data_IF_229457852049
#
_entry.id   IF_229457852049
#
_cell.length_a   1.000
_cell.length_b   1.000
_cell.length_c   1.000
_cell.angle_alpha   90.00
_cell.angle_beta   90.00
_cell.angle_gamma   90.00
#
_symmetry.space_group_name_H-M   'P 1'
#
loop_
_entity.id
_entity.type
_entity.pdbx_description
1 polymer ?
#
# COMPACT_ATOMS: atom_id res chain seq x y z
N UNK A 1 4.28 -17.89 -19.64
CA UNK A 1 2.35 -17.55 -18.90
C UNK A 1 2.34 -16.52 -18.84
N UNK A 2 0.90 -15.88 -19.19
CA UNK A 2 0.22 -14.75 -19.65
C UNK A 2 0.56 -13.70 -18.23
N UNK A 3 0.78 -12.53 -18.25
CA UNK A 3 0.78 -11.60 -17.51
C UNK A 3 -0.15 -11.73 -16.23
N UNK A 4 -1.46 -12.23 -16.97
CA UNK A 4 -3.00 -12.14 -16.20
C UNK A 4 -3.09 -13.35 -15.50
N UNK A 5 -1.85 -14.32 -15.52
CA UNK A 5 -2.65 -15.79 -15.23
C UNK A 5 -2.00 -15.81 -13.77
N UNK A 6 -3.47 -15.96 -12.43
CA UNK A 6 -2.91 -15.88 -11.48
C UNK A 6 -3.09 -17.10 -10.61
N UNK A 7 -2.32 -17.23 -9.35
CA UNK A 7 -2.85 -18.64 -8.81
C UNK A 7 -3.35 -17.59 -7.63
N UNK A 8 -4.83 -18.28 -7.15
CA UNK A 8 -5.42 -18.32 -5.66
C UNK A 8 -5.30 -19.90 -4.88
N UNK A 9 -4.98 -19.35 -4.04
CA UNK A 9 -4.40 -20.98 -2.88
C UNK A 9 -5.24 -20.66 -1.34
N UNK A 10 -6.52 -21.21 -1.35
CA UNK A 10 -6.84 -21.28 0.04
C UNK A 10 -7.42 -22.81 0.96
N UNK A 11 -7.29 -23.28 1.75
CA UNK A 11 -7.81 -24.63 2.03
C UNK A 11 -9.47 -24.39 2.89
N UNK A 12 -10.18 -22.90 2.53
CA UNK A 12 -10.87 -23.22 2.64
C UNK A 12 -11.78 -22.64 0.84
N UNK A 13 -13.21 -23.41 1.22
CA UNK A 13 -13.73 -23.02 -0.14
C UNK A 13 -14.31 -21.87 -0.61
N UNK A 14 -15.37 -21.32 0.55
CA UNK A 14 -15.67 -20.43 0.69
C UNK A 14 -14.61 -18.89 0.17
N UNK A 15 -13.66 -18.84 0.56
CA UNK A 15 -12.50 -17.89 1.05
C UNK A 15 -12.23 -17.79 -0.29
N UNK A 16 -11.67 -19.44 -1.14
CA UNK A 16 -11.10 -19.41 -2.45
C UNK A 16 -12.25 -19.00 -3.64
N UNK A 17 -13.04 -18.89 -3.23
CA UNK A 17 -13.95 -18.83 -4.44
C UNK A 17 -14.51 -17.22 -4.16
N UNK A 18 -14.41 -16.37 -3.13
CA UNK A 18 -14.04 -14.82 -2.66
C UNK A 18 -13.18 -14.08 -3.55
N UNK A 19 -11.83 -15.19 -3.44
CA UNK A 19 -10.48 -14.61 -3.61
C UNK A 19 -10.83 -14.62 -5.28
N UNK A 20 -10.88 -15.97 -5.72
CA UNK A 20 -11.27 -15.91 -7.07
C UNK A 20 -11.89 -14.96 -8.05
N UNK A 21 -13.06 -14.38 -7.56
CA UNK A 21 -14.03 -13.52 -7.82
C UNK A 21 -13.61 -12.52 -7.76
N UNK A 22 -12.90 -11.67 -6.69
CA UNK A 22 -12.37 -10.48 -6.88
C UNK A 22 -10.96 -10.90 -7.97
N UNK A 23 -10.37 -11.62 -8.06
CA UNK A 23 -9.21 -11.55 -9.01
C UNK A 23 -9.85 -11.51 -10.26
N UNK A 24 -10.92 -12.43 -10.57
CA UNK A 24 -11.50 -12.10 -11.99
C UNK A 24 -12.21 -11.21 -12.36
N UNK A 25 -12.63 -10.38 -11.20
CA UNK A 25 -13.13 -9.00 -11.52
C UNK A 25 -12.30 -8.17 -11.76
N UNK A 26 -10.72 -8.34 -11.46
CA UNK A 26 -9.82 -7.09 -11.66
C UNK A 26 -8.91 -7.70 -12.98
N UNK A 27 -9.28 -8.65 -14.12
CA UNK A 27 -9.40 -8.83 -14.76
C UNK A 27 -8.19 -10.24 -14.79
N UNK A 28 -8.17 -11.19 -14.02
CA UNK A 28 -6.89 -12.17 -13.99
C UNK A 28 -7.91 -13.25 -14.57
N UNK A 29 -7.11 -14.38 -15.01
CA UNK A 29 -7.26 -15.43 -15.46
C UNK A 29 -6.52 -16.38 -14.25
N UNK A 30 -7.68 -17.21 -13.66
CA UNK A 30 -7.44 -17.61 -12.60
C UNK A 30 -7.12 -19.06 -12.35
N UNK A 31 -6.17 -19.62 -11.75
CA UNK A 31 -5.95 -21.00 -11.67
C UNK A 31 -6.15 -21.04 -10.19
N UNK A 32 -6.91 -22.02 -9.26
CA UNK A 32 -7.11 -22.36 -8.04
C UNK A 32 -6.78 -23.69 -7.42
N UNK A 33 -6.30 -23.44 -6.37
CA UNK A 33 -5.97 -24.85 -5.64
C UNK A 33 -6.55 -24.99 -4.12
N UNK A 34 -6.68 -25.56 -3.19
CA UNK A 34 -7.03 -25.81 -1.80
C UNK A 34 -5.74 -25.97 -1.10
N UNK A 35 -4.85 -26.40 -1.79
CA UNK A 35 -3.81 -26.42 -1.00
C UNK A 35 -2.32 -25.91 -1.82
N UNK A 36 -1.19 -25.29 -1.28
CA UNK A 36 -0.12 -25.38 -1.91
C UNK A 36 0.42 -26.75 -2.83
N UNK A 37 -0.08 -27.91 -2.01
CA UNK A 37 1.00 -29.03 -2.73
C UNK A 37 -0.10 -29.72 -3.31
N UNK A 38 -1.16 -29.11 -3.65
CA UNK A 38 -2.56 -29.81 -5.02
C UNK A 38 -1.93 -29.28 -6.01
N UNK A 39 -0.79 -27.95 -6.22
CA UNK A 39 0.00 -27.77 -7.50
C UNK A 39 1.63 -28.94 -7.81
N UNK A 40 0.75 -29.84 -8.71
CA UNK A 40 1.75 -30.67 -8.93
C UNK A 40 2.97 -30.32 -9.68
N UNK A 41 3.43 -29.28 -10.04
CA UNK A 41 4.62 -28.73 -10.50
C UNK A 41 5.58 -28.60 -8.95
N UNK A 42 6.47 -29.01 -8.60
CA UNK A 42 7.76 -28.70 -7.95
C UNK A 42 7.84 -27.31 -7.48
N UNK A 43 8.22 -26.41 -8.42
CA UNK A 43 8.47 -25.30 -8.64
C UNK A 43 7.22 -24.73 -9.37
N UNK A 44 6.10 -23.53 -8.52
CA UNK A 44 4.90 -23.05 -8.80
C UNK A 44 5.50 -22.15 -10.22
N UNK A 45 4.91 -21.96 -11.36
CA UNK A 45 5.65 -21.56 -12.61
C UNK A 45 4.63 -19.79 -12.33
N UNK A 46 3.46 -19.76 -11.31
CA UNK A 46 2.69 -18.45 -11.70
C UNK A 46 3.91 -17.32 -10.99
N UNK A 47 3.40 -16.36 -11.62
CA UNK A 47 3.86 -14.94 -11.10
C UNK A 47 3.70 -14.11 -9.82
N UNK A 48 2.18 -14.18 -10.40
CA UNK A 48 0.92 -13.49 -8.84
C UNK A 48 0.50 -14.76 -8.40
N UNK A 49 0.57 -14.52 -6.74
CA UNK A 49 -0.07 -15.70 -6.36
C UNK A 49 -0.60 -15.15 -4.76
N UNK A 50 -2.41 -14.96 -4.58
CA UNK A 50 -2.79 -15.23 -3.76
C UNK A 50 -3.16 -16.10 -2.53
N UNK A 51 -2.33 -16.21 -1.96
CA UNK A 51 -2.21 -17.32 -0.55
C UNK A 51 -3.11 -17.04 0.64
N UNK A 52 -4.50 -17.16 0.92
CA UNK A 52 -5.05 -17.21 1.91
C UNK A 52 -4.56 -18.11 3.02
N UNK A 53 -4.21 -17.97 4.50
CA UNK A 53 -4.03 -18.82 5.66
C UNK A 53 -5.15 -18.38 6.64
N UNK A 54 -4.96 -19.19 7.57
CA UNK A 54 -5.67 -19.04 8.80
C UNK A 54 -4.49 -17.87 10.16
N UNK A 55 -5.32 -17.60 10.43
CA UNK A 55 -4.99 -16.43 11.87
C UNK A 55 -3.97 -17.32 12.72
N UNK A 56 -2.23 -16.54 12.60
CA UNK A 56 -1.71 -17.64 13.24
C UNK A 56 -0.72 -18.56 12.19
N UNK A 57 -1.36 -19.09 10.81
CA UNK A 57 -0.99 -20.39 10.24
C UNK A 57 0.17 -19.90 9.62
N UNK A 58 1.44 -19.68 10.32
CA UNK A 58 2.90 -19.26 8.89
C UNK A 58 3.85 -20.28 8.60
N UNK A 59 3.09 -21.37 9.14
CA UNK A 59 4.18 -22.79 8.73
C UNK A 59 3.23 -23.23 7.24
N UNK A 60 1.89 -22.76 6.95
CA UNK A 60 1.30 -22.63 5.53
C UNK A 60 2.41 -21.82 4.60
N UNK A 61 2.67 -20.58 4.72
CA UNK A 61 3.66 -19.47 4.12
C UNK A 61 5.05 -20.43 3.90
N UNK A 62 5.72 -21.09 5.11
CA UNK A 62 6.92 -21.67 4.88
C UNK A 62 6.98 -22.77 3.92
N UNK A 63 5.78 -23.76 4.15
CA UNK A 63 5.46 -24.86 3.03
C UNK A 63 5.72 -24.21 1.72
N UNK A 64 4.87 -23.27 1.46
CA UNK A 64 4.81 -22.22 0.15
C UNK A 64 6.15 -22.06 -0.42
N UNK A 65 6.90 -21.23 0.55
CA UNK A 65 8.46 -20.38 0.03
C UNK A 65 9.48 -21.36 -0.35
N UNK A 66 9.44 -22.49 -0.36
CA UNK A 66 10.70 -23.48 -1.02
C UNK A 66 10.32 -23.42 -2.50
N UNK A 67 9.18 -23.66 -2.97
CA UNK A 67 8.13 -23.65 -4.00
C UNK A 67 8.03 -22.22 -4.85
N UNK A 68 8.48 -21.38 -4.16
CA UNK A 68 8.43 -19.90 -5.17
C UNK A 68 9.38 -19.74 -5.79
N UNK A 69 9.41 -19.57 -7.39
CA UNK A 69 10.11 -18.79 -8.38
C UNK A 69 10.70 -17.47 -7.86
N UNK A 70 11.74 -16.90 -7.68
CA UNK A 70 12.73 -16.04 -7.68
C UNK A 70 11.37 -14.47 -7.94
N UNK A 71 11.26 -14.47 -9.07
CA UNK A 71 10.78 -13.23 -9.50
C UNK A 71 9.05 -13.44 -8.60
N UNK A 72 8.37 -14.74 -8.27
CA UNK A 72 7.20 -14.20 -7.53
C UNK A 72 6.71 -13.07 -6.31
N UNK A 73 5.10 -12.54 -6.98
CA UNK A 73 5.19 -11.47 -6.15
C UNK A 73 3.74 -12.17 -5.40
N UNK A 74 4.15 -12.85 -3.90
CA UNK A 74 3.03 -12.89 -3.10
C UNK A 74 2.02 -12.31 -2.16
N UNK A 75 0.53 -12.60 -2.58
CA UNK A 75 -0.09 -11.01 -1.00
C UNK A 75 -0.66 -12.14 -0.30
N UNK A 76 -0.32 -12.39 0.75
CA UNK A 76 -0.39 -13.55 2.05
C UNK A 76 -1.79 -12.50 2.28
N UNK A 77 -3.40 -13.52 2.62
CA UNK A 77 -4.38 -12.93 2.92
C UNK A 77 -5.23 -13.79 4.17
N UNK A 78 -4.73 -13.36 5.14
CA UNK A 78 -5.54 -13.72 6.47
C UNK A 78 -6.66 -12.84 7.53
N UNK A 79 -7.53 -13.74 7.92
CA UNK A 79 -8.92 -13.40 8.84
C UNK A 79 -8.37 -12.13 9.73
N UNK A 80 -6.89 -12.39 10.26
CA UNK A 80 -6.33 -11.67 11.17
C UNK A 80 -4.94 -12.03 11.63
N UNK A 81 -4.47 -10.76 11.95
CA UNK A 81 -2.96 -11.49 11.94
C UNK A 81 -2.00 -10.39 13.10
N UNK A 82 -1.02 -10.86 13.64
CA UNK A 82 -0.55 -10.11 14.93
C UNK A 82 0.74 -9.29 14.09
N UNK A 83 0.91 -8.06 14.45
CA UNK A 83 2.37 -7.38 14.29
C UNK A 83 3.12 -8.02 13.81
N UNK A 84 3.64 -8.91 14.60
CA UNK A 84 4.79 -9.98 14.81
C UNK A 84 4.67 -10.61 13.59
N UNK A 85 3.78 -11.47 13.07
CA UNK A 85 3.61 -12.49 12.24
C UNK A 85 3.52 -11.56 10.96
N UNK A 86 3.30 -10.51 10.80
CA UNK A 86 2.58 -9.85 10.03
C UNK A 86 4.62 -9.54 9.36
N UNK A 87 5.49 -9.21 10.60
CA UNK A 87 6.92 -8.90 10.17
C UNK A 87 7.41 -10.00 8.89
N UNK A 88 7.46 -11.05 10.12
CA UNK A 88 7.93 -12.22 9.54
C UNK A 88 7.06 -12.91 8.20
N UNK A 89 6.20 -12.88 8.04
CA UNK A 89 5.45 -12.88 6.09
C UNK A 89 6.76 -11.93 5.95
N UNK A 90 7.04 -10.77 6.06
CA UNK A 90 7.20 -9.84 4.85
C UNK A 90 8.24 -9.93 4.80
N UNK A 91 9.36 -11.02 5.67
CA UNK A 91 10.85 -10.89 5.52
C UNK A 91 11.42 -11.50 4.04
N UNK A 92 10.24 -12.27 3.67
CA UNK A 92 10.62 -13.03 2.00
C UNK A 92 10.46 -11.83 1.04
N UNK A 93 11.50 -11.68 0.18
CA UNK A 93 11.08 -11.03 -1.05
C UNK A 93 10.16 -10.97 -1.90
N UNK A 94 9.76 -11.98 -2.30
CA UNK A 94 8.35 -12.72 -3.10
C UNK A 94 7.43 -12.64 -1.98
N UNK A 95 6.89 -12.15 -0.84
CA UNK A 95 6.09 -11.47 -0.41
C UNK A 95 5.61 -10.00 -0.29
N UNK A 96 5.00 -9.75 -1.36
CA UNK A 96 5.18 -8.23 -1.25
C UNK A 96 3.67 -7.05 -0.72
N UNK A 97 2.43 -8.35 -0.04
CA UNK A 97 1.23 -7.64 0.54
C UNK A 97 0.81 -8.55 1.86
N UNK A 98 0.28 -7.87 2.50
CA UNK A 98 -0.34 -9.02 3.57
C UNK A 98 -2.01 -7.97 3.43
N UNK A 99 -2.96 -8.81 3.46
CA UNK A 99 -4.02 -8.60 3.46
C UNK A 99 -4.78 -8.96 4.96
N UNK A 100 -5.13 -8.16 5.32
CA UNK A 100 -5.70 -8.48 7.09
C UNK A 100 -7.16 -7.79 7.15
N UNK A 101 -7.77 -8.25 7.66
CA UNK A 101 -8.80 -8.21 8.58
C UNK A 101 -9.89 -7.79 7.50
N UNK A 102 -11.07 -7.07 7.67
CA UNK A 102 -12.80 -6.98 7.53
C UNK A 102 -12.56 -6.47 5.71
N UNK A 103 -11.76 -5.70 5.14
CA UNK A 103 -11.19 -5.47 3.89
C UNK A 103 -10.82 -6.56 2.96
N UNK A 104 -10.79 -8.25 3.37
CA UNK A 104 -10.17 -9.02 2.18
C UNK A 104 -10.70 -8.93 1.33
N UNK A 105 -11.79 -8.38 0.82
CA UNK A 105 -12.18 -8.56 -0.86
C UNK A 105 -11.84 -7.72 -1.22
N UNK A 106 -11.55 -6.25 -0.99
CA UNK A 106 -11.88 -4.90 -1.17
C UNK A 106 -10.00 -4.79 -1.80
N UNK A 107 -9.50 -5.12 -0.26
CA UNK A 107 -8.26 -5.57 -0.51
C UNK A 107 -7.64 -6.20 -1.52
N UNK A 108 -7.75 -7.39 -1.94
CA UNK A 108 -7.35 -8.57 -3.04
C UNK A 108 -7.69 -8.16 -3.92
N UNK A 109 -9.15 -7.71 -4.16
CA UNK A 109 -9.86 -6.77 -5.19
C UNK A 109 -8.16 -5.38 -6.14
N UNK A 110 -7.75 -4.68 -5.17
CA UNK A 110 -7.54 -3.29 -5.62
C UNK A 110 -5.50 -3.75 -5.49
N UNK A 111 -4.86 -4.80 -5.00
CA UNK A 111 -3.80 -5.58 -4.72
C UNK A 111 -3.71 -6.09 -6.40
N UNK A 112 -4.56 -6.85 -7.04
CA UNK A 112 -4.55 -7.44 -7.98
C UNK A 112 -4.89 -6.11 -9.16
N UNK A 113 -5.52 -5.86 -8.90
CA UNK A 113 -5.59 -4.51 -10.20
C UNK A 113 -4.15 -4.19 -9.99
N UNK A 114 -3.90 -3.04 -9.49
CA UNK A 114 -2.23 -3.04 -9.57
C UNK A 114 -0.78 -3.61 -9.78
N UNK A 115 -1.37 -5.01 -9.20
CA UNK A 115 0.01 -6.00 -9.78
C UNK A 115 -0.21 -6.28 -11.32
N UNK A 116 -1.49 -6.51 -11.90
CA UNK A 116 -1.50 -7.03 -13.12
C UNK A 116 -1.28 -5.36 -13.99
N UNK A 117 -2.18 -4.25 -13.54
CA UNK A 117 -1.87 -2.92 -14.36
C UNK A 117 -0.43 -2.38 -14.63
N UNK A 118 -0.21 -2.37 -13.34
CA UNK A 118 1.69 -2.16 -13.24
C UNK A 118 1.23 -0.23 -12.64
N UNK A 119 -0.37 -0.14 -12.50
CA UNK A 119 -0.22 1.38 -12.17
C UNK A 119 -0.53 1.01 -10.21
N UNK A 120 0.36 1.51 -9.48
CA UNK A 120 0.43 0.86 -8.31
C UNK A 120 0.01 2.48 -7.41
N UNK A 121 0.05 3.44 -7.84
CA UNK A 121 -0.41 4.66 -7.05
C UNK A 121 -1.94 5.63 -7.52
N UNK A 122 -1.90 5.85 -6.29
CA UNK A 122 -3.13 6.81 -6.78
C UNK A 122 -4.52 6.43 -5.29
N UNK A 123 -4.73 7.09 -4.80
CA UNK A 123 -6.40 7.10 -3.96
C UNK A 123 -7.35 6.85 -4.39
N UNK A 124 -7.78 7.21 -5.62
CA UNK A 124 -8.87 6.50 -6.91
C UNK A 124 -8.99 5.52 -6.35
N UNK A 125 -8.08 4.77 -6.58
CA UNK A 125 -8.23 2.91 -6.10
C UNK A 125 -8.87 2.50 -4.51
N UNK A 126 -8.97 2.83 -4.00
CA UNK A 126 -9.58 3.09 -2.32
C UNK A 126 -10.84 4.36 -2.66
N UNK A 127 -11.23 4.64 -3.68
CA UNK A 127 -12.66 5.32 -3.45
C UNK A 127 -13.47 4.77 -4.35
N UNK A 128 -15.00 5.00 -3.87
CA UNK A 128 -15.67 4.74 -4.77
C UNK A 128 -15.55 5.47 -5.97
N UNK A 129 -16.06 4.43 -7.23
CA UNK A 129 -16.07 5.20 -8.40
C UNK A 129 -16.48 6.41 -8.66
N UNK A 130 -16.19 7.33 -9.19
CA UNK A 130 -16.97 8.69 -9.29
C UNK A 130 -16.40 9.66 -8.51
N UNK A 131 -15.67 9.27 -7.90
CA UNK A 131 -15.60 10.30 -5.91
C UNK A 131 -14.26 11.16 -6.33
N UNK A 132 -14.52 12.65 -6.72
CA UNK A 132 -13.85 13.60 -6.51
C UNK A 132 -12.46 13.65 -5.92
N UNK A 133 -11.56 13.67 -7.06
CA UNK A 133 -9.57 13.71 -6.17
C UNK A 133 -9.07 14.78 -6.92
N UNK A 134 -9.43 15.65 -5.28
CA UNK A 134 -8.41 17.58 -5.49
C UNK A 134 -7.40 16.75 -5.47
N UNK A 135 -6.03 18.11 -5.69
CA UNK A 135 -4.56 18.05 -5.90
C UNK A 135 -4.41 19.46 -5.47
N UNK A 136 -3.40 19.39 -4.69
CA UNK A 136 -2.35 20.70 -4.73
C UNK A 136 -0.79 19.92 -4.76
N UNK A 137 -0.26 21.03 -5.40
CA UNK A 137 1.48 20.89 -5.22
C UNK A 137 2.21 21.66 -4.63
N UNK A 138 3.19 21.46 -3.93
CA UNK A 138 3.86 22.59 -3.42
C UNK A 138 5.42 22.30 -3.22
N UNK A 139 6.24 23.32 -3.14
CA UNK A 139 7.50 23.37 -3.39
C UNK A 139 8.43 24.04 -2.31
N UNK A 140 7.82 24.67 -1.06
CA UNK A 140 7.96 25.68 -0.41
C UNK A 140 7.87 25.12 0.75
N UNK A 141 8.24 25.88 2.04
CA UNK A 141 7.55 25.32 3.49
C UNK A 141 6.40 26.08 4.17
N UNK A 142 6.23 27.32 3.58
CA UNK A 142 4.76 28.25 3.45
C UNK A 142 3.73 27.53 2.83
N UNK A 143 4.19 27.16 1.61
CA UNK A 143 3.11 26.25 1.33
C UNK A 143 2.80 25.00 1.95
N UNK A 144 3.23 24.50 3.38
CA UNK A 144 2.66 24.26 4.21
C UNK A 144 1.87 23.69 4.66
N UNK A 145 1.76 24.86 5.52
CA UNK A 145 0.62 25.63 6.14
C UNK A 145 -0.69 26.06 5.50
N UNK A 146 -0.70 26.49 4.23
CA UNK A 146 -1.66 26.44 3.17
C UNK A 146 -2.27 25.53 2.72
N UNK A 147 -1.46 24.71 2.75
CA UNK A 147 -1.91 23.47 1.62
C UNK A 147 -2.91 22.17 3.00
N UNK A 148 -2.66 22.72 4.02
CA UNK A 148 -3.26 21.83 5.86
C UNK A 148 -4.27 22.60 5.95
N UNK A 149 -4.19 24.03 6.08
CA UNK A 149 -5.48 24.98 5.88
C UNK A 149 -6.93 24.46 4.95
N UNK A 150 -6.30 24.50 3.65
CA UNK A 150 -7.45 23.95 2.69
C UNK A 150 -7.74 22.66 2.81
N UNK A 151 -6.97 21.59 3.21
CA UNK A 151 -7.64 20.21 3.07
C UNK A 151 -8.19 20.56 3.99
N UNK A 152 -7.93 20.80 5.89
CA UNK A 152 -8.54 21.42 6.87
C UNK A 152 -10.34 21.68 6.42
N UNK A 153 -10.24 23.09 5.66
CA UNK A 153 -11.36 23.94 5.15
C UNK A 153 -12.64 22.62 4.64
N UNK A 154 -12.00 22.25 3.21
CA UNK A 154 -12.34 21.13 2.60
C UNK A 154 -13.16 20.29 3.56
N UNK A 155 -12.05 19.02 4.57
CA UNK A 155 -12.92 18.03 5.79
C UNK A 155 -14.25 19.01 5.75
N UNK A 156 -13.97 20.28 6.34
CA UNK A 156 -15.19 20.87 7.11
C UNK A 156 -16.24 21.08 6.19
N UNK A 157 -15.78 21.19 5.33
CA UNK A 157 -17.37 21.47 4.11
C UNK A 157 -18.10 20.30 3.51
N UNK A 158 -16.80 19.15 3.86
CA UNK A 158 -17.59 18.23 3.60
C UNK A 158 -18.30 17.12 4.84
N UNK A 159 -18.69 18.36 6.22
CA UNK A 159 -19.19 17.72 7.25
C UNK A 159 -18.63 17.03 8.01
N UNK A 160 -16.99 17.11 7.95
CA UNK A 160 -16.32 16.17 9.02
C UNK A 160 -16.55 16.33 10.01
N UNK A 161 -16.41 15.85 11.26
CA UNK A 161 -16.29 15.51 12.46
C UNK A 161 -15.00 16.24 13.15
N UNK A 162 -14.98 16.89 14.30
CA UNK A 162 -13.58 17.82 14.60
C UNK A 162 -13.12 17.29 15.06
N UNK A 163 -12.98 16.13 15.99
CA UNK A 163 -12.09 14.86 16.05
C UNK A 163 -11.25 14.17 15.05
N UNK A 164 -12.58 14.15 13.80
CA UNK A 164 -11.67 13.55 12.44
C UNK A 164 -11.23 14.72 12.02
N UNK A 165 -11.29 15.57 11.82
CA UNK A 165 -10.12 16.93 11.27
C UNK A 165 -8.94 17.50 11.87
N UNK A 166 -8.89 16.90 13.47
CA UNK A 166 -7.52 16.76 14.00
C UNK A 166 -7.11 15.58 13.46
N UNK A 167 -7.31 14.64 13.92
CA UNK A 167 -6.91 13.33 12.68
C UNK A 167 -5.90 13.76 11.57
N UNK A 168 -7.36 14.32 10.52
CA UNK A 168 -6.80 14.58 9.11
C UNK A 168 -5.42 15.27 9.30
N UNK A 169 -5.55 16.73 10.42
CA UNK A 169 -4.57 17.75 10.45
C UNK A 169 -3.17 17.37 10.67
N UNK A 170 -3.38 16.15 11.93
CA UNK A 170 -1.84 15.11 12.19
C UNK A 170 -1.56 14.15 11.14
N UNK A 171 -2.11 13.67 10.48
CA UNK A 171 -1.64 12.78 8.99
C UNK A 171 -0.99 13.35 8.33
N UNK A 172 -1.92 14.77 7.82
CA UNK A 172 -1.47 15.79 7.07
C UNK A 172 0.03 16.56 7.28
N UNK A 173 0.23 16.84 8.39
CA UNK A 173 1.56 17.40 9.09
C UNK A 173 2.46 16.32 8.55
N UNK A 174 2.27 14.74 9.23
CA UNK A 174 3.55 14.06 9.24
C UNK A 174 4.01 13.72 8.13
N UNK A 175 2.98 13.55 7.20
CA UNK A 175 3.47 13.07 5.33
C UNK A 175 3.93 14.38 5.08
N UNK A 176 3.65 15.43 4.88
CA UNK A 176 4.42 16.57 4.56
C UNK A 176 5.57 16.35 4.94
N UNK A 177 6.01 16.48 6.65
CA UNK A 177 7.16 16.51 7.08
C UNK A 177 7.81 15.64 6.64
N UNK A 178 7.85 14.00 6.50
CA UNK A 178 8.21 13.13 5.56
C UNK A 178 8.69 13.51 4.44
N UNK A 179 7.92 14.29 3.60
CA UNK A 179 8.22 14.22 2.17
C UNK A 179 8.91 15.47 1.45
N UNK A 180 8.44 16.50 2.75
CA UNK A 180 9.69 17.89 2.24
C UNK A 180 10.74 17.67 2.87
N UNK A 181 11.21 16.59 3.83
CA UNK A 181 12.32 17.04 4.89
C UNK A 181 13.37 15.60 4.86
N UNK A 182 12.21 14.20 4.97
CA UNK A 182 12.96 13.17 5.73
C UNK A 182 13.35 12.42 4.18
N UNK A 183 12.76 12.88 3.32
CA UNK A 183 12.59 11.82 2.13
C UNK A 183 13.76 12.34 1.10
N UNK A 184 13.78 13.77 0.80
CA UNK A 184 15.38 14.70 0.02
C UNK A 184 16.05 13.96 0.32
N UNK A 185 16.97 13.62 -0.92
CA UNK A 185 18.64 12.96 -0.76
C UNK A 185 19.38 13.64 -1.77
N UNK A 186 20.50 13.96 -2.03
CA UNK A 186 20.86 14.61 -2.98
C UNK A 186 21.32 13.36 -3.95
N UNK A 187 22.79 13.76 -4.98
CA UNK A 187 23.03 12.99 -6.04
C UNK A 187 23.64 11.37 -5.60
N UNK A 188 24.27 11.45 -3.93
CA UNK A 188 25.09 10.74 -3.81
C UNK A 188 24.23 10.04 -2.76
N UNK A 189 22.74 10.11 -2.20
CA UNK A 189 22.20 9.20 -1.69
C UNK A 189 21.78 9.82 0.38
N UNK A 190 22.78 10.86 0.66
CA UNK A 190 22.80 11.77 1.59
C UNK A 190 21.47 12.60 2.07
N UNK A 191 20.98 12.37 2.89
CA UNK A 191 19.90 13.17 3.37
C UNK A 191 20.18 14.84 2.84
N UNK A 192 19.19 15.29 2.59
CA UNK A 192 19.84 17.06 2.04
C UNK A 192 19.29 17.90 3.46
N UNK A 193 18.76 17.27 4.38
CA UNK A 193 18.49 18.09 5.62
C UNK A 193 19.08 17.67 6.61
N UNK A 194 20.01 16.59 6.90
CA UNK A 194 20.26 15.90 8.23
C UNK A 194 21.04 16.94 8.98
N UNK A 195 21.81 17.66 8.59
CA UNK A 195 22.73 18.96 9.16
C UNK A 195 21.88 19.92 9.34
N UNK A 196 20.53 20.16 8.86
CA UNK A 196 19.93 21.60 8.83
C UNK A 196 19.10 21.69 9.84
N UNK A 197 19.35 22.73 10.66
CA UNK A 197 18.48 23.23 11.92
C UNK A 197 16.86 22.99 12.12
N UNK A 198 15.81 22.51 12.29
CA UNK A 198 14.79 22.25 11.84
C UNK A 198 14.18 23.80 12.22
N UNK A 199 14.43 24.89 12.81
CA UNK A 199 13.95 26.37 12.56
C UNK A 199 14.20 26.73 11.11
N UNK A 200 15.77 26.49 10.69
CA UNK A 200 16.39 26.95 9.11
C UNK A 200 16.05 26.19 8.00
N UNK A 201 15.15 24.94 8.29
CA UNK A 201 14.57 24.37 7.64
C UNK A 201 13.10 24.79 6.70
N UNK A 202 12.83 25.81 7.36
CA UNK A 202 11.78 26.59 6.62
C UNK A 202 11.86 27.32 5.37
N UNK A 203 12.88 28.07 5.56
CA UNK A 203 13.70 28.41 4.49
C UNK A 203 13.63 28.04 2.86
N UNK A 204 14.00 26.76 3.07
CA UNK A 204 14.72 26.14 2.12
C UNK A 204 13.60 25.53 1.19
N UNK A 205 13.53 25.39 0.05
CA UNK A 205 12.99 24.67 -1.08
C UNK A 205 13.31 23.21 -1.04
N UNK A 206 12.49 22.17 -1.27
CA UNK A 206 12.80 21.15 -1.57
C UNK A 206 12.82 20.97 -2.46
N UNK A 207 14.13 19.85 -3.17
CA UNK A 207 14.41 19.87 -4.48
C UNK A 207 13.98 19.43 -5.71
N UNK A 208 12.80 18.70 -5.23
CA UNK A 208 11.42 18.12 -5.80
C UNK A 208 10.19 18.81 -5.41
N UNK A 209 9.23 18.90 -6.14
CA UNK A 209 7.52 19.45 -5.97
C UNK A 209 7.33 18.16 -5.31
N UNK A 210 6.58 18.07 -3.75
CA UNK A 210 5.46 17.36 -3.43
C UNK A 210 3.98 17.51 -3.85
N UNK A 211 3.33 16.49 -4.20
CA UNK A 211 1.85 16.38 -4.59
C UNK A 211 1.08 15.80 -3.50
N UNK A 212 0.42 16.71 -2.87
CA UNK A 212 -0.96 15.70 -2.51
C UNK A 212 -2.05 15.64 -3.33
N UNK A 213 -2.96 14.67 -2.94
CA UNK A 213 -3.96 13.95 -3.16
C UNK A 213 -5.07 13.86 -1.89
N UNK A 214 -6.38 14.22 -2.08
CA UNK A 214 -7.58 14.17 -0.91
C UNK A 214 -8.68 14.33 -1.30
N UNK A 215 -9.59 13.41 -0.69
CA UNK A 215 -11.13 12.97 -1.28
C UNK A 215 -11.84 12.78 0.28
N UNK A 216 -13.00 13.43 -0.02
CA UNK A 216 -14.20 12.64 0.96
C UNK A 216 -14.95 11.78 0.40
N UNK A 217 -15.67 10.56 1.68
CA UNK A 217 -16.76 9.82 1.11
C UNK A 217 -17.81 10.50 2.08
N UNK A 218 -19.11 9.53 2.22
CA UNK A 218 -19.84 9.46 3.62
C UNK A 218 -19.07 8.68 4.66
N UNK A 219 -18.53 8.10 4.58
CA UNK A 219 -17.54 7.08 5.43
C UNK A 219 -16.17 7.27 5.82
N UNK A 220 -15.75 8.11 5.05
CA UNK A 220 -14.03 8.01 5.06
C UNK A 220 -13.74 9.52 4.62
N UNK A 221 -11.97 9.81 4.84
CA UNK A 221 -11.33 10.85 3.95
C UNK A 221 -9.93 10.14 3.59
N UNK A 222 -9.57 10.52 2.76
CA UNK A 222 -8.42 10.06 2.00
C UNK A 222 -7.63 10.98 1.70
N UNK A 223 -6.55 11.39 2.22
CA UNK A 223 -5.06 11.46 1.50
C UNK A 223 -3.95 10.91 1.23
N UNK A 224 -3.42 11.15 0.14
CA UNK A 224 -2.14 10.68 -0.28
C UNK A 224 -1.18 11.34 -0.62
N UNK A 225 0.67 11.49 0.10
CA UNK A 225 1.00 12.28 -0.23
C UNK A 225 2.43 11.75 -1.11
N UNK A 226 2.60 12.42 -2.38
CA UNK A 226 3.81 11.92 -2.98
C UNK A 226 4.94 12.58 -3.32
N UNK A 227 6.02 12.46 -3.07
CA UNK A 227 7.21 12.85 -3.40
C UNK A 227 7.76 12.14 -4.54
N UNK A 228 9.32 12.43 -4.97
CA UNK A 228 10.22 11.77 -5.92
C UNK A 228 11.63 11.47 -5.29
N UNK A 229 11.80 11.22 -4.30
CA UNK A 229 13.01 10.93 -3.60
C UNK A 229 13.36 9.59 -3.82
N UNK A 230 12.40 8.52 -3.29
CA UNK A 230 11.93 7.25 -4.03
C UNK A 230 13.14 6.21 -2.89
N UNK A 231 12.96 6.23 -1.70
CA UNK A 231 14.04 5.87 -0.63
C UNK A 231 13.29 4.79 0.37
N UNK A 232 11.89 4.56 0.35
CA UNK A 232 11.39 3.65 1.28
C UNK A 232 11.36 2.28 0.68
N UNK A 233 12.66 1.76 0.59
CA UNK A 233 12.82 0.21 0.69
C UNK A 233 12.26 -0.60 1.79
N UNK A 234 11.51 -1.61 1.20
CA UNK A 234 10.80 -2.53 2.17
C UNK A 234 11.91 -3.05 3.40
N UNK A 235 13.23 -3.64 3.37
CA UNK A 235 13.98 -3.98 4.40
C UNK A 235 14.15 -2.54 4.96
N UNK A 236 13.98 -1.67 4.68
CA UNK A 236 14.21 -0.20 5.54
C UNK A 236 13.24 -0.63 6.82
N UNK A 237 11.97 -0.43 6.21
CA UNK A 237 10.45 -0.58 6.91
C UNK A 237 10.74 -1.67 7.68
N UNK A 238 11.01 -2.73 7.32
CA UNK A 238 11.32 -4.37 8.57
C UNK A 238 12.41 -4.12 9.28
N UNK A 239 13.05 -2.95 9.03
CA UNK A 239 14.17 -3.12 9.88
C UNK A 239 14.31 -1.95 11.20
N UNK A 240 13.07 -1.51 11.54
CA UNK A 240 12.20 -0.49 12.33
C UNK A 240 12.09 -1.47 13.24
#
# INVERSE_FOLDING_TARGET
MSKRRVLAISHDLDQLRRIVGNLERAGAEVDAARSASSVVAEVIPHRYIFYAIDEGDLDAVHKLLPRLRQKAHVAVIAPAAKLEHLNEVLQDQRINHVIVGEELDRGTFITAQKLLTGDIFGIEKYLPPGTPVHYLRLRDFEGRGKAIDTILDFAQSSKMRRQVRNAIGSVCEELLMNALYDAPVDDGGRQVFAEVDPHDRVKTRSPKPVSIRYAATESQFAIAVRDRFGRLAKNTVLSY
#
